data_IF_600311246988
#
_entry.id   IF_600311246988
#
_cell.length_a   1.000
_cell.length_b   1.000
_cell.length_c   1.000
_cell.angle_alpha   90.00
_cell.angle_beta   90.00
_cell.angle_gamma   90.00
#
_symmetry.space_group_name_H-M   'P 1'
#
loop_
_entity.id
_entity.type
_entity.pdbx_description
1 polymer ?
#
# COMPACT_ATOMS: atom_id res chain seq x y z
N UNK A 1 -23.85 -4.43 15.89
CA UNK A 1 -22.81 -3.32 15.81
C UNK A 1 -21.40 -3.79 15.61
N UNK A 2 -20.93 -4.83 17.11
CA UNK A 2 -19.21 -5.32 17.11
C UNK A 2 -18.50 -6.24 16.13
N UNK A 3 -19.38 -6.64 15.30
CA UNK A 3 -18.90 -7.71 14.27
C UNK A 3 -18.15 -7.07 13.15
N UNK A 4 -19.02 -5.93 12.91
CA UNK A 4 -18.47 -4.64 12.10
C UNK A 4 -17.44 -3.83 12.08
N UNK A 5 -17.16 -3.61 13.26
CA UNK A 5 -15.83 -2.90 14.09
C UNK A 5 -14.58 -3.92 13.72
N UNK A 6 -14.91 -5.00 14.54
CA UNK A 6 -13.52 -6.19 14.26
C UNK A 6 -13.52 -6.42 13.34
N UNK A 7 -14.62 -6.67 11.88
CA UNK A 7 -14.11 -7.16 10.71
C UNK A 7 -13.34 -5.88 10.06
N UNK A 8 -13.76 -4.75 10.18
CA UNK A 8 -12.99 -3.49 9.65
C UNK A 8 -11.39 -3.11 10.55
N UNK A 9 -11.03 -3.54 11.63
CA UNK A 9 -10.03 -3.66 11.94
C UNK A 9 -8.93 -5.01 11.39
N UNK A 10 -9.99 -5.95 11.21
CA UNK A 10 -9.00 -7.12 10.43
C UNK A 10 -8.63 -6.41 9.15
N UNK A 11 -9.36 -6.62 8.33
CA UNK A 11 -9.43 -5.36 6.75
C UNK A 11 -8.55 -4.42 6.84
N UNK A 12 -8.21 -3.62 7.52
CA UNK A 12 -7.25 -2.66 7.39
C UNK A 12 -5.54 -3.24 7.86
N UNK A 13 -5.12 -4.46 8.51
CA UNK A 13 -4.50 -4.85 8.26
C UNK A 13 -3.88 -5.59 7.52
N UNK A 14 -5.09 -6.02 6.71
CA UNK A 14 -4.66 -7.21 5.04
C UNK A 14 -4.47 -5.75 4.43
N UNK A 15 -5.25 -4.40 4.20
CA UNK A 15 -4.59 -3.44 3.69
C UNK A 15 -3.12 -3.02 3.59
N UNK A 16 -2.81 -2.64 5.28
CA UNK A 16 -1.34 -2.32 5.17
C UNK A 16 -0.43 -3.23 4.51
N UNK A 17 -0.45 -4.45 4.87
CA UNK A 17 0.05 -5.84 4.48
C UNK A 17 0.44 -5.25 2.69
N UNK A 18 -0.70 -5.33 2.14
CA UNK A 18 -0.85 -5.01 0.70
C UNK A 18 0.28 -3.91 0.78
N UNK A 19 0.06 -3.02 1.12
CA UNK A 19 0.49 -1.59 0.04
C UNK A 19 2.20 -1.74 0.59
N UNK A 20 2.73 -2.61 1.46
CA UNK A 20 4.24 -2.64 1.94
C UNK A 20 4.60 -3.67 0.39
N UNK A 21 3.71 -4.91 0.27
CA UNK A 21 3.81 -5.67 -0.99
C UNK A 21 4.10 -5.19 -2.13
N UNK A 22 3.59 -4.31 -2.31
CA UNK A 22 3.22 -3.09 -3.74
C UNK A 22 4.64 -2.35 -3.61
N UNK A 23 4.56 -1.57 -2.67
CA UNK A 23 5.82 -0.69 -2.52
C UNK A 23 6.97 -2.10 -2.61
N UNK A 24 7.46 -2.81 -2.08
CA UNK A 24 8.57 -4.09 -2.65
C UNK A 24 8.40 -4.41 -3.51
N UNK A 25 7.61 -4.61 -4.09
CA UNK A 25 7.59 -4.85 -5.83
C UNK A 25 7.82 -3.66 -6.79
N UNK A 26 7.75 -2.58 -6.75
CA UNK A 26 8.09 -1.40 -6.81
C UNK A 26 9.56 -0.93 -7.07
N UNK A 27 10.24 -1.28 -5.63
CA UNK A 27 11.36 -1.14 -5.51
C UNK A 27 12.48 -2.33 -6.06
N UNK A 28 11.60 -3.29 -6.40
CA UNK A 28 12.50 -4.52 -7.06
C UNK A 28 12.19 -4.24 -8.82
N UNK A 29 11.80 -3.28 -9.12
CA UNK A 29 11.30 -2.59 -10.89
C UNK A 29 10.65 -4.01 -11.29
N UNK A 30 9.47 -4.38 -10.43
CA UNK A 30 8.15 -5.45 -10.85
C UNK A 30 7.15 -5.09 -11.13
N UNK A 31 6.64 -3.67 -10.60
CA UNK A 31 5.80 -2.97 -10.75
C UNK A 31 5.61 -1.48 -10.88
N UNK A 32 4.97 -0.63 -10.72
CA UNK A 32 4.87 0.76 -11.23
C UNK A 32 3.85 1.17 -10.32
N UNK A 33 3.55 2.69 -10.10
CA UNK A 33 2.65 2.95 -9.30
C UNK A 33 0.98 2.80 -9.91
N UNK A 34 1.33 2.95 -11.04
CA UNK A 34 -0.19 2.74 -11.96
C UNK A 34 -0.36 1.49 -11.86
N UNK A 35 0.14 0.04 -11.23
CA UNK A 35 -0.21 -1.42 -11.27
C UNK A 35 -0.67 -1.19 -9.57
N UNK A 36 -0.84 -0.36 -8.53
CA UNK A 36 -1.50 -0.19 -7.73
C UNK A 36 -3.06 0.43 -7.37
N UNK A 37 -3.71 -0.81 -7.26
CA UNK A 37 -5.34 -0.25 -6.98
C UNK A 37 -5.42 0.98 -6.31
N UNK A 38 -6.34 1.76 -6.51
CA UNK A 38 -6.77 2.87 -6.06
C UNK A 38 -6.74 3.31 -4.54
N UNK A 39 -7.05 2.50 -3.89
CA UNK A 39 -7.92 2.03 -2.58
C UNK A 39 -6.59 2.44 -1.55
N UNK A 40 -5.11 1.86 -2.22
CA UNK A 40 -3.82 1.45 -1.41
C UNK A 40 -2.99 2.67 -1.92
N UNK A 41 -3.25 3.45 -3.41
CA UNK A 41 -2.26 3.82 -4.03
C UNK A 41 -1.51 4.91 -3.09
N UNK A 42 -2.27 5.83 -2.23
CA UNK A 42 -1.72 6.78 -1.66
C UNK A 42 -0.66 6.18 -0.01
N UNK A 43 -1.04 4.82 0.32
CA UNK A 43 -0.64 4.08 1.27
C UNK A 43 0.97 3.84 0.76
N UNK A 44 0.63 3.73 -0.73
CA UNK A 44 1.88 3.16 -1.53
C UNK A 44 3.25 4.13 -1.54
N UNK A 45 2.63 5.30 -2.37
CA UNK A 45 3.08 6.69 -1.99
C UNK A 45 4.10 6.28 -1.28
N UNK A 46 3.21 7.36 0.18
CA UNK A 46 3.67 7.05 1.71
C UNK A 46 4.84 6.38 1.26
N UNK A 47 5.04 5.26 1.52
CA UNK A 47 5.94 4.06 2.20
C UNK A 47 6.97 4.35 1.19
N UNK A 48 7.08 5.09 -0.15
CA UNK A 48 8.07 5.36 -1.24
C UNK A 48 9.05 6.33 -0.75
N UNK A 49 8.25 7.16 -0.09
CA UNK A 49 8.60 8.35 0.53
C UNK A 49 9.41 8.37 1.61
N UNK A 50 8.71 7.35 2.40
CA UNK A 50 9.46 7.05 3.37
C UNK A 50 10.26 6.48 3.68
N UNK A 51 10.91 5.58 2.35
CA UNK A 51 12.23 4.79 1.70
C UNK A 51 12.80 5.82 1.06
N UNK A 52 12.53 7.02 0.84
CA UNK A 52 13.51 8.12 0.33
C UNK A 52 13.70 7.74 -1.07
N UNK A 53 12.61 7.64 -1.70
CA UNK A 53 12.30 6.67 -3.19
C UNK A 53 10.75 7.77 -4.06
N UNK A 54 11.00 8.71 -3.78
CA UNK A 54 9.77 9.85 -4.28
C UNK A 54 9.38 9.65 -5.67
N UNK A 55 10.68 9.49 -6.40
CA UNK A 55 10.33 9.53 -8.17
C UNK A 55 9.79 8.22 -8.36
N UNK A 56 9.40 7.00 -7.69
CA UNK A 56 8.98 5.67 -8.20
C UNK A 56 7.33 5.85 -7.42
N UNK A 57 6.78 7.25 -7.04
CA UNK A 57 5.57 7.18 -6.61
C UNK A 57 4.98 8.20 -7.66
N UNK A 58 5.91 8.23 -8.82
CA UNK A 58 4.87 9.13 -9.91
C UNK A 58 4.11 7.96 -11.09
#
# INVERSE_FOLDING_TARGET
>A
MLLNIILKTILRKEVKAMAVIYATLIVKGKKTINDVPPVIREQVKQILIDLDLPELAE
#
